data_IF_542329678700
#
_entry.id   IF_542329678700
#
_cell.length_a   1.000
_cell.length_b   1.000
_cell.length_c   1.000
_cell.angle_alpha   90.00
_cell.angle_beta   90.00
_cell.angle_gamma   90.00
#
_symmetry.space_group_name_H-M   'P 1'
#
loop_
_entity.id
_entity.type
_entity.pdbx_description
1 polymer ?
#
# COMPACT_ATOMS: atom_id res chain seq x y z
N UNK A 1 -14.77 1.04 -10.78
CA UNK A 1 -14.11 1.10 -11.48
C UNK A 1 -13.28 -0.23 -12.08
N UNK A 2 -12.99 -0.25 -12.98
CA UNK A 2 -12.46 -2.30 -13.27
C UNK A 2 -10.72 -1.71 -13.23
N UNK A 3 -10.05 -2.64 -12.72
CA UNK A 3 -8.74 -2.64 -12.70
C UNK A 3 -8.41 -3.31 -13.63
N UNK A 4 -7.91 -2.91 -14.01
CA UNK A 4 -6.51 -3.56 -14.93
C UNK A 4 -5.80 -4.60 -14.05
N UNK A 5 -6.14 -5.83 -14.18
CA UNK A 5 -5.83 -7.01 -13.50
C UNK A 5 -4.65 -7.83 -13.86
N UNK A 6 -4.05 -7.04 -14.76
CA UNK A 6 -2.49 -7.49 -15.63
C UNK A 6 -1.32 -6.75 -15.26
N UNK A 7 -0.31 -6.64 -14.55
CA UNK A 7 0.57 -5.71 -14.30
C UNK A 7 1.31 -5.71 -15.05
N UNK A 8 1.14 -6.14 -16.86
CA UNK A 8 1.61 -5.82 -17.63
C UNK A 8 0.63 -5.42 -18.65
N UNK A 9 -0.14 -4.52 -18.54
CA UNK A 9 -0.69 -3.34 -19.21
C UNK A 9 -0.96 -2.01 -18.69
N UNK A 10 -0.91 -1.65 -19.62
CA UNK A 10 -1.29 0.17 -18.60
C UNK A 10 -2.68 0.08 -18.40
N UNK A 11 -2.99 1.20 -17.54
CA UNK A 11 -4.22 1.66 -16.63
C UNK A 11 -4.77 2.59 -17.95
N UNK A 12 -6.98 2.07 -17.68
CA UNK A 12 -7.32 3.08 -18.54
C UNK A 12 -8.35 3.52 -17.54
N UNK A 13 -7.49 5.01 -17.79
CA UNK A 13 -8.32 5.87 -16.81
C UNK A 13 -9.76 6.60 -17.30
N UNK A 14 -9.91 6.54 -18.41
CA UNK A 14 -11.23 7.44 -19.01
C UNK A 14 -12.50 7.06 -18.57
N UNK A 15 -12.47 6.14 -17.71
CA UNK A 15 -14.08 6.13 -16.82
C UNK A 15 -13.54 6.94 -15.88
N UNK A 16 -12.08 6.93 -15.54
CA UNK A 16 -12.79 8.28 -13.68
C UNK A 16 -13.16 9.22 -14.37
N UNK A 17 -12.81 9.83 -15.28
CA UNK A 17 -13.74 11.28 -15.56
C UNK A 17 -15.11 11.27 -15.32
N UNK A 18 -15.35 10.22 -16.81
CA UNK A 18 -16.97 9.70 -16.73
C UNK A 18 -17.53 9.56 -15.23
N UNK A 19 -16.78 8.87 -14.47
CA UNK A 19 -17.31 8.47 -13.13
C UNK A 19 -17.23 10.08 -11.97
N UNK A 20 -16.53 10.76 -12.13
CA UNK A 20 -16.66 12.20 -11.86
C UNK A 20 -17.10 12.98 -12.19
N UNK A 21 -17.98 13.08 -13.26
CA UNK A 21 -18.96 14.15 -14.23
C UNK A 21 -19.97 13.01 -14.14
N UNK A 22 -20.59 11.88 -13.53
CA UNK A 22 -21.80 11.56 -14.11
C UNK A 22 -23.12 12.35 -13.34
N UNK A 23 -23.09 12.71 -12.16
CA UNK A 23 -24.08 13.92 -11.98
C UNK A 23 -23.53 14.78 -10.56
N UNK A 24 -23.59 15.82 -11.04
CA UNK A 24 -23.15 16.97 -10.38
C UNK A 24 -23.40 17.64 -9.35
N UNK A 25 -24.71 16.71 -9.32
CA UNK A 25 -25.48 16.95 -8.03
C UNK A 25 -25.21 16.12 -6.61
N UNK A 26 -24.30 14.81 -7.15
CA UNK A 26 -23.81 14.13 -5.96
C UNK A 26 -22.50 13.76 -5.08
N UNK A 27 -22.10 14.14 -4.48
CA UNK A 27 -21.11 13.87 -4.07
C UNK A 27 -20.74 12.50 -4.89
N UNK A 28 -18.96 11.79 -4.56
CA UNK A 28 -18.56 10.50 -4.79
C UNK A 28 -17.74 10.50 -3.72
N UNK A 29 -17.44 8.81 -3.76
CA UNK A 29 -16.32 8.04 -3.14
C UNK A 29 -15.72 7.07 -4.39
N UNK A 30 -14.53 7.27 -4.49
CA UNK A 30 -14.06 6.92 -5.30
C UNK A 30 -12.95 6.08 -5.12
N UNK A 31 -12.52 4.92 -5.31
CA UNK A 31 -11.12 3.76 -5.52
C UNK A 31 -10.68 3.46 -6.34
N UNK A 32 -9.59 3.88 -6.63
CA UNK A 32 -8.72 3.37 -7.69
C UNK A 32 -7.84 2.86 -7.57
N UNK A 33 -8.09 0.79 -7.62
CA UNK A 33 -6.42 0.16 -7.55
C UNK A 33 -5.75 0.59 -8.56
N UNK A 34 -4.71 0.75 -8.29
CA UNK A 34 -3.33 0.18 -9.30
C UNK A 34 -2.75 -0.64 -9.02
N UNK A 35 -2.59 -1.16 -10.13
CA UNK A 35 -1.68 -2.49 -10.26
C UNK A 35 0.03 -2.42 -9.99
N UNK A 36 0.46 -1.78 -10.20
CA UNK A 36 1.82 -0.93 -10.16
C UNK A 36 1.90 -0.65 -8.74
N UNK A 37 2.96 -1.00 -8.31
CA UNK A 37 4.73 -1.98 -8.98
C UNK A 37 4.38 -3.57 -8.46
N UNK A 38 3.79 -3.89 -9.12
CA UNK A 38 2.91 -5.70 -8.85
C UNK A 38 4.27 -6.41 -9.86
N UNK A 39 4.75 -7.49 -10.02
CA UNK A 39 5.79 -8.10 -10.68
C UNK A 39 4.59 -8.73 -11.69
N UNK A 40 5.15 -9.06 -13.00
CA UNK A 40 6.58 -8.82 -13.31
C UNK A 40 6.36 -7.20 -13.68
N UNK A 41 7.80 -6.74 -13.43
CA UNK A 41 8.06 -5.34 -13.03
C UNK A 41 8.62 -4.90 -14.86
N UNK A 42 7.59 -4.83 -15.73
CA UNK A 42 7.75 -4.25 -16.91
C UNK A 42 7.40 -3.08 -17.64
N UNK A 43 6.84 -2.92 -16.73
CA UNK A 43 6.62 -1.08 -17.16
C UNK A 43 7.15 -0.11 -16.30
N UNK A 44 7.13 1.30 -17.30
CA UNK A 44 7.76 2.03 -16.90
C UNK A 44 9.43 2.16 -18.30
N UNK A 45 10.52 2.88 -17.49
CA UNK A 45 11.69 2.99 -17.69
C UNK A 45 12.44 2.93 -17.36
N UNK A 46 12.98 1.76 -17.33
CA UNK A 46 14.54 1.08 -16.46
C UNK A 46 15.52 1.69 -16.66
N UNK A 47 15.75 2.42 -18.08
CA UNK A 47 17.39 2.72 -17.78
C UNK A 47 17.42 3.90 -17.23
N UNK A 48 16.39 4.62 -16.54
CA UNK A 48 16.64 5.98 -15.75
C UNK A 48 17.10 5.33 -14.01
N UNK A 49 17.35 4.07 -13.95
CA UNK A 49 18.05 3.29 -12.94
C UNK A 49 18.72 2.76 -13.20
N UNK A 50 20.19 3.09 -13.81
CA UNK A 50 21.42 2.21 -14.14
C UNK A 50 21.83 1.39 -12.49
N UNK A 51 21.57 0.19 -12.31
CA UNK A 51 21.87 -0.76 -11.15
C UNK A 51 23.33 -0.52 -10.35
N UNK A 52 24.31 0.47 -11.51
CA UNK A 52 25.56 0.77 -10.33
C UNK A 52 25.44 1.99 -9.45
N UNK A 53 23.82 2.70 -9.74
CA UNK A 53 23.74 3.90 -9.09
C UNK A 53 22.27 3.69 -8.20
N UNK A 54 22.16 2.34 -8.14
CA UNK A 54 20.69 1.88 -6.94
C UNK A 54 21.60 1.90 -5.60
N UNK A 55 20.97 2.18 -4.46
CA UNK A 55 20.88 1.99 -3.43
C UNK A 55 19.82 0.75 -2.70
N UNK A 56 20.65 0.08 -2.58
CA UNK A 56 19.35 -0.93 -2.36
C UNK A 56 18.87 -0.74 -0.65
N UNK A 57 17.98 -1.37 0.18
CA UNK A 57 17.70 -1.49 1.37
C UNK A 57 18.36 -2.40 1.85
N UNK A 58 18.93 -1.92 3.13
CA UNK A 58 19.73 -3.75 3.72
C UNK A 58 19.02 -4.43 4.04
N UNK A 59 18.05 -4.98 3.89
CA UNK A 59 17.42 -6.45 3.72
C UNK A 59 17.84 -7.00 2.60
N UNK A 60 17.98 -6.61 1.91
CA UNK A 60 18.56 -7.14 0.04
C UNK A 60 19.55 -6.87 -0.03
N UNK A 61 19.97 -8.61 -0.78
CA UNK A 61 21.21 -9.16 -0.84
C UNK A 61 22.18 -8.46 -2.37
N UNK A 62 22.75 -7.65 -2.17
CA UNK A 62 23.67 -6.80 -3.32
C UNK A 62 24.05 -7.46 -4.10
N UNK A 63 23.43 -8.27 -5.16
CA UNK A 63 24.04 -8.85 -6.31
C UNK A 63 23.67 -7.99 -7.70
N UNK A 64 24.22 -8.51 -8.74
CA UNK A 64 23.96 -7.57 -10.14
C UNK A 64 22.59 -7.77 -10.53
N UNK A 65 21.77 -9.34 -10.22
CA UNK A 65 20.43 -9.41 -10.65
C UNK A 65 19.62 -8.31 -9.43
N UNK A 66 19.51 -8.62 -8.36
CA UNK A 66 19.18 -7.76 -7.33
C UNK A 66 19.13 -6.40 -7.87
N UNK A 67 19.71 -5.79 -8.18
CA UNK A 67 20.25 -4.07 -8.55
C UNK A 67 19.30 -3.84 -9.65
N UNK A 68 19.74 -4.70 -10.54
CA UNK A 68 18.76 -5.09 -12.18
C UNK A 68 17.21 -4.94 -11.60
N UNK A 69 16.74 -5.68 -10.94
CA UNK A 69 15.38 -6.48 -10.69
C UNK A 69 14.89 -4.94 -9.59
N UNK A 70 15.61 -4.46 -8.94
CA UNK A 70 15.14 -3.07 -8.39
C UNK A 70 14.97 -1.83 -9.30
N UNK A 71 16.19 -1.63 -10.20
CA UNK A 71 15.83 -0.71 -10.99
C UNK A 71 14.71 -0.74 -11.90
N UNK A 72 13.89 -1.77 -12.49
CA UNK A 72 12.55 -2.21 -12.68
C UNK A 72 12.01 -1.71 -11.79
N UNK A 73 11.46 -2.35 -11.02
CA UNK A 73 10.89 -1.78 -9.68
C UNK A 73 10.29 0.03 -9.52
N UNK A 74 11.70 0.08 -9.02
CA UNK A 74 11.63 1.79 -9.58
C UNK A 74 10.94 2.24 -10.66
N UNK A 75 11.70 1.99 -11.72
CA UNK A 75 10.81 2.28 -12.97
C UNK A 75 9.29 2.54 -13.00
N UNK A 76 8.77 1.09 -12.04
CA UNK A 76 7.28 1.04 -12.19
C UNK A 76 6.54 2.05 -11.52
N UNK A 77 7.44 2.11 -10.02
CA UNK A 77 6.66 3.23 -9.47
C UNK A 77 6.93 4.68 -9.81
N UNK A 78 7.75 5.24 -10.50
CA UNK A 78 7.75 6.21 -11.31
C UNK A 78 6.58 5.96 -12.31
N UNK A 79 6.30 4.81 -13.19
CA UNK A 79 4.90 4.63 -13.95
C UNK A 79 3.80 4.48 -13.07
N UNK A 80 3.57 4.70 -11.62
CA UNK A 80 2.36 4.30 -11.14
C UNK A 80 2.54 6.21 -10.81
N UNK A 81 3.32 6.96 -10.38
CA UNK A 81 3.46 8.14 -10.27
C UNK A 81 2.94 8.99 -11.23
N UNK A 82 3.06 8.85 -12.66
CA UNK A 82 2.48 9.53 -13.90
C UNK A 82 1.33 8.96 -14.09
N UNK A 83 0.71 7.78 -13.45
CA UNK A 83 -0.64 7.45 -13.60
C UNK A 83 -1.51 8.15 -12.27
N UNK A 84 -1.00 8.40 -10.97
CA UNK A 84 -1.53 9.49 -9.77
C UNK A 84 -1.56 10.91 -10.61
N UNK A 85 -0.34 11.38 -11.11
CA UNK A 85 0.00 12.75 -11.86
C UNK A 85 -1.41 12.99 -12.62
N UNK A 86 -2.13 11.79 -13.61
CA UNK A 86 -3.20 11.66 -14.79
C UNK A 86 -4.88 12.13 -13.98
N UNK A 87 -4.42 11.08 -12.82
CA UNK A 87 -5.91 11.34 -11.82
C UNK A 87 -5.73 12.70 -11.49
N UNK A 88 -4.72 12.99 -10.24
CA UNK A 88 -4.80 14.46 -10.09
C UNK A 88 -5.34 15.26 -10.91
N UNK A 89 -4.80 15.10 -12.36
CA UNK A 89 -5.47 16.37 -13.03
C UNK A 89 -6.40 16.30 -13.93
N UNK A 90 -6.61 14.99 -13.38
CA UNK A 90 -8.41 14.83 -13.92
C UNK A 90 -9.55 15.63 -13.12
N UNK A 91 -8.83 14.90 -11.59
CA UNK A 91 -9.86 16.07 -10.81
C UNK A 91 -9.70 17.33 -10.70
N UNK A 92 -8.64 17.91 -11.22
CA UNK A 92 -8.43 19.07 -11.61
C UNK A 92 -9.39 19.62 -12.39
N UNK A 93 -9.37 19.25 -13.95
CA UNK A 93 -10.50 19.52 -14.67
C UNK A 93 -11.47 19.43 -14.78
N UNK A 94 -11.98 18.33 -13.74
CA UNK A 94 -13.52 18.61 -13.26
C UNK A 94 -14.01 19.17 -12.40
N UNK A 95 -13.29 19.95 -11.69
CA UNK A 95 -13.69 20.82 -10.94
C UNK A 95 -13.71 20.93 -9.46
N UNK A 96 -13.10 19.22 -9.45
CA UNK A 96 -13.47 18.75 -7.72
C UNK A 96 -12.47 18.76 -7.11
N UNK A 97 -11.39 19.32 -7.75
CA UNK A 97 -9.97 19.80 -6.91
C UNK A 97 -9.92 20.14 -5.31
N UNK A 98 -10.84 20.61 -5.07
CA UNK A 98 -10.91 21.67 -3.53
C UNK A 98 -11.85 21.18 -2.39
N UNK A 99 -12.92 20.05 -3.26
CA UNK A 99 -13.72 19.69 -2.16
C UNK A 99 -13.45 17.97 -2.26
N UNK A 100 -12.63 17.60 -2.87
CA UNK A 100 -12.41 16.23 -2.64
C UNK A 100 -10.95 16.15 -1.62
N UNK A 101 -11.15 15.13 -0.78
CA UNK A 101 -10.14 14.37 0.00
C UNK A 101 -9.91 13.41 -0.60
N UNK A 102 -8.33 13.33 -1.25
CA UNK A 102 -7.54 12.20 -1.95
C UNK A 102 -6.73 11.95 -0.59
N UNK A 103 -7.09 10.49 -0.54
CA UNK A 103 -5.71 9.11 0.36
C UNK A 103 -5.17 8.52 -0.89
N UNK A 104 -3.73 8.56 -0.99
CA UNK A 104 -2.99 7.98 -1.60
C UNK A 104 -2.42 6.77 -0.79
N UNK A 105 -2.19 5.64 -0.94
CA UNK A 105 -1.72 4.40 -0.15
C UNK A 105 -1.57 3.63 -0.87
N UNK A 106 0.07 2.92 -0.17
CA UNK A 106 0.26 1.42 -0.83
C UNK A 106 -0.47 0.26 -0.23
N UNK A 107 -0.57 -0.46 -0.80
CA UNK A 107 -1.19 -2.04 -0.06
C UNK A 107 -0.70 -2.46 0.82
N UNK A 108 0.87 -2.75 0.83
CA UNK A 108 1.74 -3.44 1.59
C UNK A 108 3.18 -3.30 0.74
N UNK A 109 4.39 -3.93 1.80
CA UNK A 109 5.70 -4.17 0.91
C UNK A 109 6.09 -4.42 -0.31
N UNK A 110 7.27 -4.62 -1.02
CA UNK A 110 7.17 -4.71 -2.26
C UNK A 110 7.21 -6.25 -1.90
N UNK A 111 7.80 -7.05 -2.99
CA UNK A 111 7.76 -8.37 -3.54
C UNK A 111 8.79 -9.07 -3.25
N UNK A 112 9.86 -8.36 -2.60
CA UNK A 112 11.01 -8.49 -2.25
C UNK A 112 11.07 -9.82 -1.35
N UNK A 113 11.79 -10.21 -1.26
CA UNK A 113 12.12 -11.29 0.20
C UNK A 113 12.27 -10.16 1.61
N UNK A 114 11.85 -10.12 2.72
CA UNK A 114 11.59 -9.58 4.08
C UNK A 114 10.56 -8.58 3.89
N UNK A 115 9.51 -8.51 2.85
CA UNK A 115 8.99 -7.17 2.86
C UNK A 115 7.50 -7.72 2.64
N UNK A 116 6.66 -8.00 2.11
CA UNK A 116 5.08 -8.39 1.30
C UNK A 116 5.31 -10.05 2.27
N UNK A 117 4.04 -10.41 2.71
CA UNK A 117 3.80 -11.59 3.63
C UNK A 117 4.51 -11.54 4.83
N UNK A 118 5.07 -10.50 5.55
CA UNK A 118 5.40 -10.20 6.72
C UNK A 118 5.00 -9.63 7.52
N UNK A 119 5.16 -9.41 9.03
CA UNK A 119 4.59 -8.72 9.97
C UNK A 119 6.10 -7.58 9.96
N UNK A 120 7.14 -7.82 9.53
CA UNK A 120 7.95 -6.85 9.49
C UNK A 120 7.78 -5.29 9.05
N UNK A 121 8.42 -4.55 9.58
CA UNK A 121 8.47 -3.25 8.98
C UNK A 121 8.18 -3.06 7.58
N UNK A 122 9.45 -3.72 7.22
CA UNK A 122 9.36 -3.46 5.40
C UNK A 122 8.23 -3.90 4.34
N UNK A 123 7.02 -4.88 5.30
CA UNK A 123 6.29 -5.63 5.02
C UNK A 123 4.45 -4.64 5.66
N UNK A 124 4.64 -4.12 6.12
CA UNK A 124 3.27 -3.44 6.60
C UNK A 124 3.71 -2.03 7.19
N UNK A 125 4.73 -1.36 6.97
CA UNK A 125 4.65 -0.31 6.86
C UNK A 125 4.44 0.88 5.77
N UNK A 126 3.52 1.06 5.48
CA UNK A 126 2.88 1.65 4.22
C UNK A 126 2.93 2.90 4.32
N UNK A 127 2.60 3.72 2.57
CA UNK A 127 3.01 5.00 2.05
C UNK A 127 1.57 5.21 2.27
N UNK A 128 1.56 6.50 3.08
CA UNK A 128 0.21 7.26 3.31
C UNK A 128 0.41 8.90 3.32
N UNK A 129 -0.18 9.30 1.85
CA UNK A 129 -0.57 10.75 1.45
C UNK A 129 -2.05 11.38 1.73
N UNK A 130 -2.25 12.78 2.02
CA UNK A 130 -3.70 12.59 2.38
C UNK A 130 -3.40 14.76 1.41
N UNK A 131 -4.15 14.55 0.31
CA UNK A 131 -4.60 15.99 -0.16
C UNK A 131 -5.71 16.31 0.09
N UNK A 132 -5.92 17.74 0.85
CA UNK A 132 -7.41 18.41 0.69
C UNK A 132 -7.04 19.96 0.60
N UNK A 133 -7.24 20.53 -0.61
CA UNK A 133 -6.95 22.04 -0.47
C UNK A 133 -7.62 22.56 0.63
N UNK A 134 -7.14 23.60 1.21
CA UNK A 134 -7.74 24.56 1.88
C UNK A 134 -7.97 23.62 3.53
N UNK A 135 -8.11 23.28 3.55
CA UNK A 135 -7.99 21.67 4.79
C UNK A 135 -7.14 21.31 5.40
N UNK A 136 -6.27 20.80 4.43
CA UNK A 136 -4.99 19.96 4.96
C UNK A 136 -3.96 20.95 4.42
N UNK A 137 -3.08 21.19 6.10
CA UNK A 137 -1.75 22.23 5.21
C UNK A 137 -0.99 21.09 4.56
N UNK A 138 -0.67 21.55 3.89
CA UNK A 138 0.68 20.90 2.37
C UNK A 138 1.91 21.15 3.22
N UNK A 139 2.27 20.07 2.82
CA UNK A 139 4.37 19.50 3.22
C UNK A 139 4.29 19.26 5.00
N UNK A 140 3.24 19.30 5.44
CA UNK A 140 3.02 19.02 6.87
C UNK A 140 3.48 17.19 6.72
N UNK A 141 4.31 16.57 7.98
CA UNK A 141 4.54 15.34 8.00
C UNK A 141 4.06 15.14 9.54
N UNK A 142 3.52 13.77 9.56
CA UNK A 142 3.38 13.65 11.48
C UNK A 142 3.64 11.97 11.50
N UNK A 143 3.89 11.72 12.79
CA UNK A 143 4.71 10.25 13.08
C UNK A 143 3.21 9.43 14.05
N UNK A 144 1.91 10.32 13.33
CA UNK A 144 0.57 9.63 14.21
C UNK A 144 0.49 8.31 13.57
N UNK A 145 0.57 7.24 14.59
CA UNK A 145 0.12 5.75 14.24
C UNK A 145 -1.32 5.56 13.51
N UNK A 146 -1.52 5.38 12.22
CA UNK A 146 -2.42 4.96 11.59
C UNK A 146 -2.63 3.41 10.90
N UNK A 147 -3.88 2.86 10.81
CA UNK A 147 -4.66 1.72 10.32
C UNK A 147 -4.95 1.98 9.14
N UNK A 148 -5.33 0.68 8.43
CA UNK A 148 -6.19 0.92 6.86
C UNK A 148 -7.76 0.62 7.85
N UNK A 149 -8.03 0.04 8.81
CA UNK A 149 -9.35 0.05 9.53
C UNK A 149 -9.92 1.32 9.78
N UNK A 150 -9.11 2.40 10.07
CA UNK A 150 -9.52 3.89 10.12
C UNK A 150 -9.56 4.51 8.82
N UNK A 151 -9.55 3.99 8.03
CA UNK A 151 -9.62 5.04 6.82
C UNK A 151 -11.47 4.88 6.52
N UNK A 152 -12.17 4.00 6.62
CA UNK A 152 -13.69 3.87 6.26
C UNK A 152 -14.13 5.06 7.35
N UNK A 153 -13.74 5.34 8.60
CA UNK A 153 -14.35 5.81 9.38
C UNK A 153 -13.95 7.29 9.30
N UNK A 154 -12.72 7.79 9.01
CA UNK A 154 -12.28 9.33 8.67
C UNK A 154 -12.69 9.32 7.30
N UNK A 155 -13.12 8.71 6.38
CA UNK A 155 -13.97 9.49 5.09
C UNK A 155 -15.37 9.36 5.60
N UNK A 156 -16.00 8.60 6.55
CA UNK A 156 -17.53 8.88 6.85
C UNK A 156 -17.33 10.01 7.62
N UNK A 157 -16.42 10.54 8.25
CA UNK A 157 -16.52 11.57 9.01
C UNK A 157 -15.41 13.06 8.08
N UNK A 158 -14.76 12.99 7.17
CA UNK A 158 -14.92 14.03 6.31
C UNK A 158 -15.98 14.34 5.85
N UNK A 159 -16.89 13.84 5.14
CA UNK A 159 -17.92 13.27 4.06
C UNK A 159 -19.02 14.45 5.05
N UNK A 160 -18.99 15.18 6.15
CA UNK A 160 -20.41 15.64 6.90
C UNK A 160 -21.10 14.90 7.07
N UNK A 161 -21.49 13.59 5.92
CA UNK A 161 -22.68 12.54 6.30
C UNK A 161 -22.87 12.29 7.65
N UNK A 162 -24.15 12.47 8.55
CA UNK A 162 -24.88 11.77 9.09
C UNK A 162 -24.49 10.45 9.50
N UNK A 163 -23.82 10.25 10.17
CA UNK A 163 -23.40 8.53 10.04
C UNK A 163 -23.92 7.70 9.52
N UNK A 164 -24.57 6.88 8.69
CA UNK A 164 -25.11 6.50 7.40
C UNK A 164 -25.12 4.97 8.21
N UNK A 165 -24.13 4.54 8.94
CA UNK A 165 -23.93 3.35 9.80
C UNK A 165 -24.64 3.36 11.16
N UNK A 166 -25.11 4.44 11.46
CA UNK A 166 -25.81 5.16 12.76
C UNK A 166 -27.72 4.53 11.69
N UNK A 167 -27.98 5.00 10.91
CA UNK A 167 -29.19 5.22 10.27
C UNK A 167 -29.35 3.86 9.96
N UNK A 168 -28.34 2.70 9.88
CA UNK A 168 -28.51 1.06 9.11
C UNK A 168 -29.27 0.54 10.18
N UNK A 169 -29.77 -0.13 10.62
CA UNK A 169 -30.44 -1.72 11.03
C UNK A 169 -29.03 -2.53 11.65
N UNK A 170 -27.84 -2.57 11.18
CA UNK A 170 -26.60 -2.60 11.42
C UNK A 170 -26.11 -2.22 11.83
N UNK A 171 -26.25 -3.17 13.96
CA UNK A 171 -25.38 -3.03 14.74
C UNK A 171 -24.16 -3.20 14.55
N UNK A 172 -23.42 -2.43 13.62
CA UNK A 172 -22.13 -2.55 13.07
C UNK A 172 -21.17 -1.47 13.81
N UNK A 173 -20.41 -1.59 14.84
CA UNK A 173 -19.01 -0.66 14.73
C UNK A 173 -17.63 -1.07 13.99
N UNK A 174 -17.41 0.00 12.97
CA UNK A 174 -15.98 0.02 12.69
C UNK A 174 -14.83 -0.58 13.79
N UNK A 175 -14.07 -1.21 13.26
CA UNK A 175 -13.00 -1.76 14.05
C UNK A 175 -12.10 -0.15 14.33
N UNK A 176 -12.07 0.35 13.36
CA UNK A 176 -11.29 1.95 13.43
C UNK A 176 -11.63 3.06 13.90
N UNK A 177 -10.89 3.70 13.97
CA UNK A 177 -11.29 5.16 14.48
C UNK A 177 -11.22 6.60 13.40
N UNK A 178 -11.67 7.61 13.43
CA UNK A 178 -11.74 8.64 12.34
C UNK A 178 -10.04 9.02 13.23
N UNK A 179 -9.03 9.59 11.85
CA UNK A 179 -7.93 9.95 12.08
C UNK A 179 -7.33 11.36 11.37
N UNK A 180 -9.36 12.11 11.11
CA UNK A 180 -9.65 13.12 10.39
C UNK A 180 -8.99 14.26 11.21
N UNK A 181 -8.61 14.54 12.67
CA UNK A 181 -8.17 15.14 13.97
C UNK A 181 -6.83 15.77 13.18
N UNK A 182 -6.02 14.44 12.80
CA UNK A 182 -4.68 14.56 12.37
C UNK A 182 -4.63 15.04 10.86
N UNK A 183 -5.43 15.00 10.26
CA UNK A 183 -5.55 15.61 8.58
C UNK A 183 -5.51 16.97 8.58
N UNK A 184 -6.77 17.61 9.61
CA UNK A 184 -7.20 18.80 10.22
C UNK A 184 -5.53 19.27 11.05
N UNK A 185 -4.68 18.90 11.39
CA UNK A 185 -4.06 19.65 12.38
C UNK A 185 -4.32 19.58 13.64
N UNK A 186 -5.78 19.04 14.00
CA UNK A 186 -6.17 19.36 15.41
C UNK A 186 -5.41 18.08 16.31
N UNK A 187 -5.01 17.42 15.92
CA UNK A 187 -4.07 16.36 17.09
C UNK A 187 -2.77 16.27 16.24
N UNK A 188 -1.63 15.52 16.93
CA UNK A 188 -0.46 15.09 16.53
C UNK A 188 -0.36 13.63 16.57
N UNK A 189 -1.75 12.82 17.72
CA UNK A 189 -1.13 11.38 17.49
C UNK A 189 -2.69 10.96 17.38
N UNK A 190 -3.13 9.54 17.30
CA UNK A 190 -4.23 8.97 16.94
C UNK A 190 -4.51 7.29 17.56
N UNK A 191 -3.27 7.07 17.47
CA UNK A 191 -3.27 5.23 18.24
C UNK A 191 -2.36 5.25 18.89
N UNK A 192 -2.07 4.50 19.89
CA UNK A 192 -1.30 4.25 20.59
C UNK A 192 -0.16 3.23 20.33
N UNK A 193 -1.16 2.20 19.78
CA UNK A 193 -0.21 1.54 18.79
C UNK A 193 -1.38 0.55 17.47
N UNK A 194 -0.45 -0.11 16.41
CA UNK A 194 -0.97 -0.37 15.60
C UNK A 194 -0.76 -1.85 15.39
N UNK A 195 -1.49 -2.64 14.60
CA UNK A 195 -1.73 -4.46 14.87
C UNK A 195 -1.14 -4.85 13.39
N UNK A 196 -0.61 -6.32 13.75
CA UNK A 196 -0.61 -6.86 12.23
C UNK A 196 -1.16 -8.42 12.42
N UNK A 197 -1.39 -8.69 11.30
CA UNK A 197 -1.84 -10.36 11.65
C UNK A 197 -1.22 -10.65 9.64
N UNK A 198 -0.54 -11.82 9.97
CA UNK A 198 -0.26 -12.78 8.55
C UNK A 198 -0.52 -13.97 9.37
N UNK A 199 -1.35 -15.20 8.58
CA UNK A 199 -1.57 -16.24 8.71
C UNK A 199 -1.13 -17.23 7.68
N UNK A 200 -0.23 -16.60 6.62
CA UNK A 200 0.74 -17.64 5.53
C UNK A 200 -0.62 -18.28 4.53
N UNK A 201 -1.52 -18.18 4.88
CA UNK A 201 -3.00 -18.65 4.35
C UNK A 201 -3.58 -17.58 3.10
N UNK A 202 -3.43 -18.04 1.76
CA UNK A 202 -3.41 -19.38 1.17
C UNK A 202 -1.62 -19.34 0.85
N UNK A 203 -0.92 -18.50 0.59
CA UNK A 203 0.19 -18.27 0.19
C UNK A 203 1.64 -19.82 0.72
N UNK A 204 0.83 -20.30 1.99
CA UNK A 204 2.14 -21.24 2.12
C UNK A 204 1.16 -22.11 3.12
N UNK A 205 2.00 -23.37 4.10
CA UNK A 205 1.33 -23.65 5.37
C UNK A 205 1.14 -22.80 6.60
N UNK A 206 0.11 -23.38 7.54
CA UNK A 206 -0.38 -22.48 7.93
C UNK A 206 1.25 -21.61 8.73
N UNK A 207 1.49 -20.42 9.05
CA UNK A 207 1.97 -19.87 9.84
C UNK A 207 1.64 -18.51 11.05
N UNK A 208 0.98 -18.40 11.87
CA UNK A 208 0.24 -17.28 12.45
C UNK A 208 1.34 -16.84 13.10
N UNK A 209 1.62 -15.44 12.58
CA UNK A 209 2.56 -14.20 13.14
C UNK A 209 1.15 -13.26 13.70
N UNK A 210 1.84 -12.68 14.49
CA UNK A 210 0.69 -11.44 15.12
C UNK A 210 1.63 -10.84 15.38
N UNK A 211 1.29 -9.19 15.09
CA UNK A 211 2.20 -8.17 15.59
C UNK A 211 1.85 -6.86 16.05
N UNK A 212 2.67 -6.33 17.00
CA UNK A 212 2.16 -4.98 17.12
C UNK A 212 3.42 -4.01 17.53
N UNK A 213 3.39 -2.69 17.06
CA UNK A 213 4.18 -1.70 16.96
C UNK A 213 3.31 -0.56 18.22
N UNK A 214 4.35 0.58 18.76
CA UNK A 214 4.06 1.47 19.03
C UNK A 214 4.38 3.04 18.59
N UNK A 215 4.87 2.65 17.12
CA UNK A 215 6.10 3.40 16.38
C UNK A 215 7.09 3.61 16.17
N UNK A 216 8.16 2.98 17.79
CA UNK A 216 9.56 3.05 18.46
C UNK A 216 9.70 1.73 18.23
N UNK A 217 8.84 0.86 18.79
CA UNK A 217 9.27 -0.64 18.49
C UNK A 217 8.06 -1.26 18.15
N UNK A 218 8.85 -3.06 17.34
CA UNK A 218 7.83 -3.48 16.83
C UNK A 218 8.02 -5.24 17.48
N UNK A 219 7.07 -5.79 18.32
CA UNK A 219 6.98 -7.13 18.60
C UNK A 219 6.34 -8.23 18.01
N UNK A 220 7.18 -9.27 17.33
CA UNK A 220 6.03 -10.26 16.70
C UNK A 220 6.20 -11.17 17.48
N UNK A 221 4.87 -11.66 17.48
CA UNK A 221 4.79 -13.39 18.13
C UNK A 221 4.45 -13.86 16.45
N UNK A 222 5.47 -15.51 16.64
CA UNK A 222 5.00 -16.73 16.13
C UNK A 222 4.35 -17.99 16.99
N UNK A 223 3.47 -17.67 16.23
CA UNK A 223 2.45 -18.86 17.20
C UNK A 223 2.93 -20.40 17.21
N UNK A 224 3.35 -20.44 16.04
CA UNK A 224 3.67 -21.88 15.41
C UNK A 224 5.42 -21.82 15.57
N UNK A 225 6.50 -21.70 16.82
CA UNK A 225 7.58 -20.89 16.50
C UNK A 225 8.61 -22.57 16.38
N UNK A 226 8.09 -23.12 16.03
CA UNK A 226 9.31 -24.77 16.02
C UNK A 226 8.49 -25.53 14.62
N UNK A 227 7.57 -24.61 13.98
CA UNK A 227 7.54 -24.61 12.10
C UNK A 227 8.36 -23.72 11.21
N UNK A 228 8.68 -24.35 10.29
CA UNK A 228 9.73 -22.89 9.35
C UNK A 228 8.60 -22.55 8.27
N UNK A 229 8.48 -21.29 8.42
CA UNK A 229 7.72 -20.42 7.10
C UNK A 229 7.87 -21.00 5.94
N UNK A 230 7.56 -20.91 5.13
CA UNK A 230 7.10 -21.44 3.73
C UNK A 230 6.53 -20.58 2.79
N UNK A 231 6.66 -19.24 2.40
CA UNK A 231 6.09 -18.54 1.22
C UNK A 231 6.35 -19.20 0.00
N UNK A 232 4.99 -19.85 -0.80
CA UNK A 232 4.71 -20.19 -1.78
C UNK A 232 5.46 -19.56 -3.24
N UNK A 233 5.38 -18.35 -3.40
CA UNK A 233 5.46 -17.02 -4.37
C UNK A 233 6.87 -16.25 -4.40
N UNK A 234 7.67 -16.53 -3.13
CA UNK A 234 9.13 -16.69 -3.15
C UNK A 234 9.89 -17.52 -3.61
N UNK A 235 9.67 -18.82 -2.51
CA UNK A 235 9.87 -19.56 -1.70
C UNK A 235 9.73 -21.14 -2.47
N UNK A 236 8.46 -21.09 -2.75
CA UNK A 236 8.44 -22.46 -3.38
C UNK A 236 7.33 -23.54 -2.63
N UNK A 237 7.07 -24.41 -2.94
CA UNK A 237 6.10 -25.50 -1.75
C UNK A 237 7.29 -26.55 -2.30
N UNK A 238 8.26 -27.05 -3.22
CA UNK A 238 8.68 -28.14 -3.67
C UNK A 238 10.23 -27.64 -4.22
N UNK A 239 11.34 -27.79 -3.13
CA UNK A 239 12.57 -27.67 -3.22
C UNK A 239 13.45 -26.98 -4.32
N UNK A 240 12.59 -27.31 -5.50
CA UNK A 240 13.05 -26.99 -6.92
C UNK A 240 12.62 -25.44 -6.99
N UNK A 241 11.33 -25.14 -6.78
CA UNK A 241 10.95 -23.89 -7.17
C UNK A 241 11.67 -22.64 -6.58
N UNK A 242 12.33 -23.14 -5.05
CA UNK A 242 13.29 -22.19 -4.41
C UNK A 242 14.22 -21.22 -4.92
N UNK A 243 15.05 -22.43 -5.98
CA UNK A 243 16.24 -21.69 -7.01
C UNK A 243 15.38 -21.83 -8.42
N UNK A 244 14.12 -20.94 -8.81
CA UNK A 244 13.33 -20.52 -9.68
C UNK A 244 13.22 -19.23 -9.63
N UNK A 245 12.62 -18.79 -8.25
CA UNK A 245 12.32 -17.51 -7.90
C UNK A 245 13.70 -16.74 -7.59
N UNK A 246 14.10 -15.89 -8.56
CA UNK A 246 15.87 -15.20 -8.79
C UNK A 246 15.88 -14.13 -7.70
N UNK A 247 15.12 -13.92 -7.00
CA UNK A 247 15.31 -12.93 -5.77
C UNK A 247 15.47 -14.01 -4.46
N UNK A 248 14.95 -14.64 -4.09
CA UNK A 248 14.89 -15.76 -3.25
C UNK A 248 15.86 -16.49 -3.32
N UNK A 249 16.17 -17.13 -4.54
CA UNK A 249 17.85 -18.00 -5.05
C UNK A 249 18.90 -16.97 -4.52
N UNK A 250 18.97 -15.97 -5.05
CA UNK A 250 20.06 -14.82 -4.40
C UNK A 250 20.52 -14.80 -3.16
N UNK A 251 19.39 -14.52 -2.25
CA UNK A 251 19.00 -14.22 -0.83
C UNK A 251 19.75 -15.70 -0.14
N UNK A 252 19.22 -16.88 -0.36
CA UNK A 252 20.42 -18.04 0.26
C UNK A 252 21.29 -18.30 -0.19
N UNK A 253 21.68 -18.05 -1.83
CA UNK A 253 23.25 -18.02 -1.98
C UNK A 253 23.93 -17.17 -1.76
N UNK A 254 23.97 -15.83 -1.04
CA UNK A 254 24.70 -15.01 -0.43
C UNK A 254 24.58 -14.94 0.96
N UNK A 255 24.00 -15.45 1.45
CA UNK A 255 24.09 -15.74 2.99
C UNK A 255 24.45 -16.84 3.60
#
# INVERSE_FOLDING_TARGET
>A
VSCVRNPTQPHKLAGIRQFMTRDARQPFCLVIALVDPHVPWVMGDASKYPPKKIKLPPNLADTPRTREDYGRYLAEITYMDGQVGEILKTLEQTGHARDTLVLFSSEQGSQFPGCKWTNWNTGVHTALVARWSGKVTAGKRTDALVQYADVLPTLVNASDSVNPLRQSKLDWKPDGSSFLPVLLGKSETHRDYVYAIHNNLPEGPPYPVRGVSDGKYRYLKNLLPDEIYIEKHLMGLKGKAVLNNPYWSTWVRET
#
